data_IF_719615153650
#
_entry.id   IF_719615153650
#
_cell.length_a   1.000
_cell.length_b   1.000
_cell.length_c   1.000
_cell.angle_alpha   90.00
_cell.angle_beta   90.00
_cell.angle_gamma   90.00
#
_symmetry.space_group_name_H-M   'P 1'
#
loop_
_entity.id
_entity.type
_entity.pdbx_description
1 polymer ?
#
# COMPACT_ATOMS: atom_id res chain seq x y z
N UNK A 1 -11.13 -42.24 3.60
CA UNK A 1 -10.77 -41.94 4.68
C UNK A 1 -9.78 -39.95 4.81
N UNK A 2 -9.72 -39.94 3.73
CA UNK A 2 -8.59 -39.02 3.24
C UNK A 2 -9.47 -37.46 2.66
N UNK A 3 -10.03 -37.74 1.63
CA UNK A 3 -11.06 -36.53 1.11
C UNK A 3 -11.60 -35.56 2.11
N UNK A 4 -12.11 -36.02 3.60
CA UNK A 4 -12.50 -34.96 4.18
C UNK A 4 -11.64 -33.95 4.86
N UNK A 5 -10.15 -34.27 4.87
CA UNK A 5 -8.75 -33.20 5.63
C UNK A 5 -8.59 -32.03 3.86
N UNK A 6 -8.91 -32.39 3.20
CA UNK A 6 -8.78 -31.08 2.19
C UNK A 6 -9.48 -29.93 2.28
N UNK A 7 -10.68 -30.14 2.40
CA UNK A 7 -12.00 -29.40 2.44
C UNK A 7 -11.97 -28.22 3.48
N UNK A 8 -10.59 -27.81 4.84
CA UNK A 8 -11.14 -27.40 5.80
C UNK A 8 -9.29 -26.30 5.52
N UNK A 9 -8.65 -26.43 4.14
CA UNK A 9 -7.48 -25.61 3.79
C UNK A 9 -7.81 -25.27 2.27
N UNK A 10 -8.78 -23.89 2.33
CA UNK A 10 -8.57 -22.56 2.71
C UNK A 10 -9.35 -21.63 2.47
N UNK A 11 -10.73 -21.44 3.61
CA UNK A 11 -11.64 -20.23 3.00
C UNK A 11 -10.71 -19.39 2.63
N UNK A 12 -11.27 -18.93 1.52
CA UNK A 12 -10.65 -17.45 1.03
C UNK A 12 -10.76 -16.52 2.32
N UNK A 13 -9.71 -15.79 2.78
CA UNK A 13 -9.66 -15.18 3.95
C UNK A 13 -9.86 -13.45 3.84
N UNK A 14 -9.73 -13.12 2.32
CA UNK A 14 -10.26 -11.70 2.19
C UNK A 14 -11.62 -11.47 2.05
N UNK A 15 -13.18 -12.48 1.90
CA UNK A 15 -14.15 -11.72 2.34
C UNK A 15 -14.46 -11.36 3.55
N UNK A 16 -14.11 -12.56 4.72
CA UNK A 16 -14.15 -12.35 6.18
C UNK A 16 -13.34 -10.57 6.77
N UNK A 17 -12.06 -10.62 6.37
CA UNK A 17 -11.45 -9.97 6.85
C UNK A 17 -12.29 -8.66 6.09
N UNK A 18 -12.67 -8.46 5.05
CA UNK A 18 -13.06 -7.17 4.32
C UNK A 18 -14.87 -6.77 5.61
N UNK A 19 -15.47 -8.17 5.97
CA UNK A 19 -16.75 -8.01 6.52
C UNK A 19 -16.22 -7.55 7.73
N UNK A 20 -15.26 -8.36 8.44
CA UNK A 20 -14.82 -7.26 9.84
C UNK A 20 -14.47 -6.20 10.07
N UNK A 21 -13.86 -5.92 8.98
CA UNK A 21 -13.28 -4.69 9.43
C UNK A 21 -13.83 -3.49 8.52
N UNK A 22 -15.65 -3.95 7.91
CA UNK A 22 -16.88 -2.99 7.79
C UNK A 22 -17.41 -3.25 8.92
N UNK A 23 -17.72 -3.92 9.35
CA UNK A 23 -18.47 -4.22 10.30
C UNK A 23 -17.73 -3.42 11.94
N UNK A 24 -16.64 -3.57 11.90
CA UNK A 24 -15.53 -2.51 13.37
C UNK A 24 -15.83 -1.16 12.64
N UNK A 25 -15.20 -0.92 11.29
CA UNK A 25 -15.58 0.92 10.86
C UNK A 25 -17.21 1.23 11.27
N UNK A 26 -17.97 0.28 10.98
CA UNK A 26 -19.79 0.96 11.18
C UNK A 26 -20.47 0.96 12.24
N UNK A 27 -19.29 0.22 13.06
CA UNK A 27 -19.60 0.06 14.78
C UNK A 27 -19.28 1.25 15.78
N UNK A 28 -18.18 1.94 14.84
CA UNK A 28 -17.47 3.17 15.53
C UNK A 28 -18.56 4.07 15.73
N UNK A 29 -18.40 4.97 16.64
CA UNK A 29 -19.44 6.11 17.30
C UNK A 29 -18.29 7.17 17.31
N UNK A 30 -19.89 7.87 16.70
CA UNK A 30 -18.77 9.48 16.84
C UNK A 30 -18.14 10.30 18.39
N UNK A 31 -17.41 10.81 18.50
CA UNK A 31 -16.90 11.19 20.07
C UNK A 31 -17.79 12.48 20.66
N UNK A 32 -18.35 12.37 21.74
CA UNK A 32 -19.37 13.16 22.14
C UNK A 32 -18.94 15.14 22.09
N UNK A 33 -17.66 14.82 22.18
CA UNK A 33 -16.86 16.24 21.59
C UNK A 33 -15.99 16.16 20.12
N UNK A 34 -16.47 16.41 19.12
CA UNK A 34 -15.91 15.96 17.89
C UNK A 34 -14.40 17.36 17.90
N UNK A 35 -13.55 17.06 17.19
CA UNK A 35 -12.40 18.05 16.76
C UNK A 35 -12.65 18.35 15.61
N UNK A 36 -12.26 19.70 15.30
CA UNK A 36 -11.93 20.00 13.78
C UNK A 36 -11.76 19.53 13.63
N UNK A 37 -11.29 19.32 11.97
CA UNK A 37 -10.43 18.27 11.18
C UNK A 37 -9.18 18.91 11.24
N UNK A 38 -9.27 20.00 11.10
CA UNK A 38 -7.88 21.14 11.00
C UNK A 38 -7.00 20.77 12.47
N UNK A 39 -7.88 20.73 13.76
CA UNK A 39 -7.21 20.72 14.93
C UNK A 39 -6.17 18.78 15.10
N UNK A 40 -5.27 19.77 15.97
CA UNK A 40 -4.46 18.49 16.16
C UNK A 40 -4.95 17.34 17.17
N UNK A 41 -5.18 15.73 16.15
CA UNK A 41 -5.40 14.86 17.25
C UNK A 41 -4.94 14.84 18.63
N UNK A 42 -3.90 15.20 19.30
CA UNK A 42 -3.23 15.56 19.75
C UNK A 42 -2.67 16.85 20.43
N UNK A 43 -2.79 17.47 21.69
CA UNK A 43 -1.70 19.08 22.04
C UNK A 43 -0.29 18.40 21.44
N UNK A 44 0.32 19.21 21.14
CA UNK A 44 1.61 19.06 20.72
C UNK A 44 1.94 18.50 19.24
N UNK A 45 1.51 17.50 19.06
CA UNK A 45 1.43 17.25 17.38
C UNK A 45 1.07 17.47 16.11
N UNK A 46 1.31 17.17 14.95
CA UNK A 46 0.92 17.45 13.76
C UNK A 46 0.16 16.92 13.04
N UNK A 47 -0.48 15.79 13.40
CA UNK A 47 -1.74 14.91 13.12
C UNK A 47 -3.03 15.36 13.32
N UNK A 48 -3.44 15.96 12.43
CA UNK A 48 -5.16 16.40 12.24
C UNK A 48 -5.93 15.61 11.89
N UNK A 49 -7.08 15.84 12.16
CA UNK A 49 -8.38 14.45 11.60
C UNK A 49 -8.30 14.88 10.05
N UNK A 50 -7.93 15.66 9.27
CA UNK A 50 -7.75 15.40 8.06
C UNK A 50 -6.88 14.72 7.56
N UNK A 51 -5.61 15.12 7.97
CA UNK A 51 -4.46 14.22 7.48
C UNK A 51 -4.62 12.64 8.08
N UNK A 52 -5.33 12.48 9.21
CA UNK A 52 -5.17 11.14 9.60
C UNK A 52 -6.49 10.39 8.17
N UNK A 53 -7.53 11.09 7.93
CA UNK A 53 -8.32 10.38 6.92
C UNK A 53 -7.59 10.40 5.57
N UNK A 54 -6.94 11.33 5.15
CA UNK A 54 -5.22 10.90 4.15
C UNK A 54 -4.63 9.88 4.65
N UNK A 55 -3.92 9.96 5.40
CA UNK A 55 -3.17 8.64 5.60
C UNK A 55 -3.85 7.15 5.63
N UNK A 56 -5.37 7.50 6.17
CA UNK A 56 -5.90 6.31 6.05
C UNK A 56 -6.45 5.76 4.83
N UNK A 57 -6.78 6.62 3.93
CA UNK A 57 -7.00 6.36 2.36
C UNK A 57 -5.92 6.14 1.49
N UNK A 58 -5.16 6.18 1.92
CA UNK A 58 -3.63 5.39 1.49
C UNK A 58 -3.44 4.04 1.31
N UNK A 59 -3.55 4.01 3.35
CA UNK A 59 -3.95 2.93 3.88
C UNK A 59 -4.58 1.83 3.17
N UNK A 60 -5.95 2.20 2.78
CA UNK A 60 -7.23 1.48 2.04
C UNK A 60 -6.69 1.06 1.17
N UNK A 61 -6.18 2.29 0.18
CA UNK A 61 -5.59 1.64 -1.67
C UNK A 61 -4.67 0.91 -1.57
N UNK A 62 -3.46 0.74 -0.70
CA UNK A 62 -2.63 -0.54 -1.00
C UNK A 62 -3.03 -1.01 0.23
N UNK A 63 -4.35 -1.61 0.85
CA UNK A 63 -5.41 -2.82 1.03
C UNK A 63 -6.19 -3.23 -0.07
N UNK A 64 -6.44 -2.43 -1.09
CA UNK A 64 -7.25 -2.90 -2.20
C UNK A 64 -6.71 -3.15 -3.52
N UNK A 65 -5.21 -2.98 -3.89
CA UNK A 65 -4.76 -3.54 -4.44
C UNK A 65 -4.11 -4.83 -4.24
N UNK A 66 -4.05 -5.13 -2.58
CA UNK A 66 -3.55 -6.48 -2.60
C UNK A 66 -4.74 -7.53 -2.99
N UNK A 67 -5.69 -6.89 -3.01
CA UNK A 67 -6.93 -7.89 -2.90
C UNK A 67 -7.37 -8.21 -4.35
N UNK A 68 -6.95 -6.82 -5.39
CA UNK A 68 -6.92 -6.71 -6.56
C UNK A 68 -5.86 -7.95 -7.01
N UNK A 69 -4.48 -7.78 -6.78
CA UNK A 69 -3.52 -8.56 -7.09
C UNK A 69 -4.16 -9.89 -6.70
N UNK A 70 -4.93 -10.42 -5.91
CA UNK A 70 -5.48 -11.68 -5.44
C UNK A 70 -6.34 -12.14 -6.35
N UNK A 71 -7.63 -11.54 -6.54
CA UNK A 71 -8.14 -11.88 -7.49
C UNK A 71 -7.76 -12.37 -8.85
N UNK A 72 -6.71 -11.51 -9.87
CA UNK A 72 -6.04 -11.50 -10.75
C UNK A 72 -5.37 -12.98 -10.77
N UNK A 73 -4.59 -12.78 -9.51
CA UNK A 73 -3.88 -14.23 -9.56
C UNK A 73 -4.79 -15.29 -9.41
N UNK A 74 -6.03 -15.41 -8.70
CA UNK A 74 -6.82 -16.41 -8.90
C UNK A 74 -7.68 -16.99 -10.83
N UNK A 75 -7.53 -15.18 -11.36
CA UNK A 75 -8.17 -16.11 -12.85
C UNK A 75 -6.68 -16.25 -14.24
N UNK A 76 -5.91 -16.25 -13.47
CA UNK A 76 -4.43 -16.17 -14.28
C UNK A 76 -4.13 -15.01 -14.30
N UNK A 77 -4.25 -14.05 -14.50
CA UNK A 77 -3.36 -12.45 -14.76
C UNK A 77 -2.57 -11.78 -14.27
N UNK A 78 -2.59 -12.41 -13.55
CA UNK A 78 -1.62 -12.13 -12.15
C UNK A 78 -0.14 -13.38 -12.33
N UNK A 79 1.32 -12.71 -12.45
CA UNK A 79 1.92 -13.44 -12.51
C UNK A 79 3.18 -13.59 -11.13
N UNK A 80 2.89 -12.49 -10.46
CA UNK A 80 3.73 -11.87 -8.90
C UNK A 80 3.06 -11.02 -8.76
N UNK A 81 2.67 -11.62 -6.88
CA UNK A 81 1.95 -11.07 -6.11
C UNK A 81 2.79 -11.25 -4.65
N UNK A 82 3.21 -9.79 -4.20
CA UNK A 82 3.41 -9.62 -2.80
C UNK A 82 2.43 -8.82 -1.96
N UNK A 83 2.04 -9.15 -1.65
CA UNK A 83 1.16 -8.02 -0.33
C UNK A 83 1.88 -7.19 0.67
N UNK A 84 1.47 -5.95 0.97
CA UNK A 84 1.80 -4.93 1.36
C UNK A 84 0.74 -5.12 3.09
N UNK A 85 0.54 -5.99 3.13
CA UNK A 85 -0.98 -6.02 4.57
C UNK A 85 -0.24 -6.67 5.79
N UNK A 86 -0.45 -5.80 6.56
CA UNK A 86 0.52 -5.35 7.61
C UNK A 86 1.39 -3.88 8.18
N UNK A 87 1.81 -3.54 6.52
CA UNK A 87 2.45 -2.57 6.63
C UNK A 87 2.03 -1.44 6.39
N UNK A 88 0.95 -0.99 5.82
CA UNK A 88 -0.23 -0.09 5.86
C UNK A 88 0.43 1.43 6.55
N UNK A 89 0.85 1.03 7.73
CA UNK A 89 1.40 1.98 9.09
C UNK A 89 2.82 2.94 8.18
N UNK A 90 3.60 2.49 7.11
CA UNK A 90 4.11 3.46 6.24
C UNK A 90 4.03 4.29 5.60
N UNK A 91 2.47 4.92 5.59
CA UNK A 91 2.13 6.17 5.13
C UNK A 91 2.07 7.42 6.11
N UNK A 92 2.92 7.26 7.30
CA UNK A 92 3.08 8.09 8.06
C UNK A 92 4.99 8.75 8.33
N UNK A 93 5.27 7.83 7.87
CA UNK A 93 6.86 7.77 7.17
C UNK A 93 6.98 8.59 5.65
N UNK A 94 5.94 8.42 4.95
CA UNK A 94 5.85 9.00 3.88
C UNK A 94 5.20 10.39 4.01
N UNK A 95 4.57 10.50 4.76
CA UNK A 95 3.96 11.74 4.81
C UNK A 95 4.36 12.93 5.86
N UNK A 96 5.69 12.35 6.43
CA UNK A 96 6.71 12.88 7.15
C UNK A 96 7.64 13.41 6.51
N UNK A 97 7.84 12.89 5.03
CA UNK A 97 9.19 13.51 3.91
C UNK A 97 8.53 14.49 3.23
N UNK A 98 9.59 15.01 2.42
CA UNK A 98 8.96 15.36 1.22
C UNK A 98 9.32 14.51 -0.03
N UNK A 99 8.23 15.21 -1.18
CA UNK A 99 8.15 14.05 -1.91
C UNK A 99 9.06 13.92 -3.10
N UNK A 100 10.70 14.96 -3.11
CA UNK A 100 11.43 14.93 -3.10
C UNK A 100 12.86 14.25 -2.72
N UNK A 101 12.68 13.17 -1.70
CA UNK A 101 13.46 12.47 -1.11
C UNK A 101 13.43 11.67 -1.58
N UNK A 102 14.60 11.13 -2.14
CA UNK A 102 15.03 9.95 -2.65
C UNK A 102 14.42 8.52 -1.54
N UNK A 103 14.02 7.83 -1.74
CA UNK A 103 13.02 6.64 -1.39
C UNK A 103 13.83 5.53 -1.87
N UNK A 104 14.41 4.43 -1.22
CA UNK A 104 14.99 3.28 -2.12
C UNK A 104 13.85 1.84 -1.21
N UNK A 105 12.74 1.59 -1.71
CA UNK A 105 11.39 0.96 -1.15
C UNK A 105 11.66 -0.58 -0.93
N UNK A 106 11.79 -1.01 0.11
CA UNK A 106 10.66 -2.79 0.02
C UNK A 106 10.05 -2.44 -0.79
N UNK A 107 9.87 -4.13 -1.09
CA UNK A 107 8.80 -4.62 -1.98
C UNK A 107 7.35 -4.66 -1.22
N UNK A 108 6.85 -4.47 0.11
CA UNK A 108 6.27 -3.92 0.99
C UNK A 108 6.06 -3.15 1.62
N UNK A 109 5.94 -2.03 0.98
CA UNK A 109 6.24 -0.57 1.05
C UNK A 109 4.96 0.34 0.63
N UNK A 110 3.58 -0.64 0.25
CA UNK A 110 2.87 -0.22 -0.61
C UNK A 110 1.86 1.30 0.31
N UNK A 111 1.77 0.93 1.60
CA UNK A 111 1.58 2.25 2.54
C UNK A 111 2.16 3.13 1.85
N UNK A 112 3.86 3.61 2.05
CA UNK A 112 4.61 4.83 1.98
C UNK A 112 4.26 5.20 0.00
N UNK A 113 4.39 4.19 -0.85
CA UNK A 113 4.02 4.54 -2.16
C UNK A 113 2.61 5.06 -2.65
N UNK A 114 1.74 4.85 -1.78
CA UNK A 114 0.33 5.51 -1.72
C UNK A 114 0.03 6.75 -1.24
N UNK A 115 0.92 7.15 -0.36
CA UNK A 115 0.83 8.62 0.19
C UNK A 115 1.69 9.37 -0.55
N UNK A 116 2.64 9.12 -0.86
CA UNK A 116 3.61 9.72 -1.77
C UNK A 116 2.95 9.81 -3.20
N UNK A 117 2.12 8.98 -3.80
CA UNK A 117 1.13 9.23 -4.69
C UNK A 117 0.37 10.22 -5.32
N UNK A 118 -0.04 10.56 -3.58
CA UNK A 118 -1.38 10.70 -2.97
C UNK A 118 -0.96 12.74 -2.96
N UNK A 119 0.05 12.93 -2.01
CA UNK A 119 0.93 13.88 -2.09
C UNK A 119 1.12 14.65 -3.56
N UNK A 120 1.77 14.17 -4.44
CA UNK A 120 1.67 14.67 -5.68
C UNK A 120 0.87 14.52 -7.08
N UNK A 121 0.07 13.88 -6.51
CA UNK A 121 -1.38 14.22 -7.63
C UNK A 121 -1.52 13.28 -8.69
N UNK A 122 -0.72 11.89 -8.19
CA UNK A 122 -0.59 10.76 -9.16
C UNK A 122 -1.61 10.27 -9.44
N UNK A 123 -2.19 10.28 -10.97
CA UNK A 123 -3.78 10.27 -11.71
C UNK A 123 -4.54 8.42 -11.36
N UNK A 124 -3.43 7.68 -11.35
CA UNK A 124 -3.61 5.92 -11.55
C UNK A 124 -2.85 5.22 -10.81
N UNK A 125 -2.15 5.83 -9.77
CA UNK A 125 -1.08 4.67 -9.16
C UNK A 125 -1.29 3.33 -8.88
N UNK A 126 -2.84 2.80 -8.15
CA UNK A 126 -3.15 1.31 -8.21
C UNK A 126 -2.86 0.99 -9.32
N UNK A 127 -3.56 1.60 -10.21
CA UNK A 127 -3.15 0.76 -12.17
C UNK A 127 -2.49 0.55 -12.32
N UNK A 128 -1.29 1.01 -12.48
CA UNK A 128 -0.11 1.26 -12.45
C UNK A 128 1.16 0.41 -11.58
N UNK A 129 0.52 -0.27 -10.93
CA UNK A 129 1.00 -0.92 -9.69
C UNK A 129 0.71 -2.51 -10.29
N UNK A 130 -0.56 -2.84 -10.70
CA UNK A 130 -1.37 -3.65 -10.88
C UNK A 130 -0.82 -3.98 -12.39
N UNK A 131 -0.81 -2.79 -13.30
CA UNK A 131 0.00 -3.31 -14.73
C UNK A 131 1.51 -3.88 -14.24
N UNK A 132 2.23 -3.98 -13.42
CA UNK A 132 3.47 -4.44 -12.87
C UNK A 132 2.85 -6.34 -12.37
N UNK A 133 2.22 -6.24 -11.69
CA UNK A 133 1.90 -7.37 -11.40
C UNK A 133 0.89 -8.52 -12.51
N UNK A 134 0.74 -7.67 -13.31
CA UNK A 134 0.28 -8.65 -14.91
C UNK A 134 1.32 -8.63 -15.71
N UNK A 135 2.43 -7.91 -15.41
CA UNK A 135 3.37 -8.06 -16.38
C UNK A 135 3.18 -7.31 -17.66
N UNK A 136 2.50 -6.69 -17.62
CA UNK A 136 2.16 -5.48 -18.82
C UNK A 136 3.11 -4.47 -19.16
N UNK A 137 3.32 -4.80 -20.78
CA UNK A 137 4.19 -3.58 -21.00
C UNK A 137 3.98 -2.19 -20.85
N UNK A 138 2.94 -1.76 -20.58
CA UNK A 138 2.63 -0.27 -20.08
C UNK A 138 2.82 -0.35 -18.87
N UNK A 139 3.61 -0.73 -17.94
CA UNK A 139 3.78 -0.53 -16.88
C UNK A 139 4.88 0.29 -16.97
N UNK A 140 4.78 1.67 -15.98
CA UNK A 140 5.59 2.60 -16.33
C UNK A 140 6.90 2.54 -16.23
N UNK A 141 7.34 1.58 -14.84
CA UNK A 141 8.60 2.09 -14.76
C UNK A 141 9.42 0.64 -15.11
N UNK A 142 9.17 -0.82 -14.91
CA UNK A 142 9.89 -2.01 -15.43
C UNK A 142 9.74 -2.34 -17.00
N UNK A 143 8.43 -1.49 -17.34
CA UNK A 143 7.74 -2.11 -18.58
C UNK A 143 7.13 -4.15 -18.20
N UNK A 144 6.63 -4.16 -16.99
CA UNK A 144 6.34 -5.33 -16.91
C UNK A 144 7.36 -6.37 -16.77
N UNK A 145 8.55 -6.32 -17.03
CA UNK A 145 9.54 -7.03 -16.14
C UNK A 145 9.67 -7.20 -14.62
N UNK A 146 9.42 -6.32 -13.45
CA UNK A 146 9.07 -7.06 -12.54
C UNK A 146 8.35 -6.31 -12.05
N UNK A 147 7.72 -7.24 -10.79
CA UNK A 147 6.64 -6.04 -9.72
C UNK A 147 7.83 -5.06 -8.89
N UNK A 148 7.88 -3.94 -8.97
CA UNK A 148 8.41 -2.61 -8.33
C UNK A 148 7.49 -1.60 -7.58
N UNK A 149 7.58 -1.20 -6.76
CA UNK A 149 7.61 0.24 -6.36
C UNK A 149 8.51 1.33 -6.99
N UNK A 150 8.11 1.72 -8.20
CA UNK A 150 8.91 2.30 -8.68
C UNK A 150 7.64 3.97 -9.16
N UNK A 151 8.68 5.06 -9.16
CA UNK A 151 8.24 6.68 -9.64
C UNK A 151 9.32 7.09 -9.95
N UNK A 152 9.32 8.18 -11.20
CA UNK A 152 9.90 8.79 -10.91
C UNK A 152 9.87 10.47 -10.72
N UNK A 153 8.20 10.78 -10.71
CA UNK A 153 7.72 12.03 -10.14
C UNK A 153 8.14 11.81 -7.92
N UNK A 154 7.65 10.53 -8.05
CA UNK A 154 8.06 10.83 -6.15
C UNK A 154 9.54 10.32 -5.69
N UNK A 155 11.20 10.34 -6.80
CA UNK A 155 11.81 10.28 -6.40
C UNK A 155 12.10 8.55 -5.61
N UNK A 156 11.49 7.52 -6.05
CA UNK A 156 11.41 6.30 -5.97
C UNK A 156 11.76 5.35 -7.14
N UNK A 157 13.18 4.98 -6.89
CA UNK A 157 14.08 4.56 -7.72
C UNK A 157 13.57 2.92 -7.44
N UNK A 158 13.74 2.13 -8.67
CA UNK A 158 13.08 0.54 -9.00
C UNK A 158 14.09 -0.13 -8.22
N UNK A 159 13.72 -1.20 -7.27
CA UNK A 159 14.32 -2.30 -6.12
C UNK A 159 14.17 -3.54 -6.81
N UNK A 160 15.32 -4.47 -6.78
CA UNK A 160 14.71 -5.73 -7.15
C UNK A 160 14.75 -6.54 -6.21
N UNK A 161 13.90 -7.70 -5.96
CA UNK A 161 13.84 -8.68 -4.73
C UNK A 161 15.03 -9.04 -3.98
N UNK A 162 16.79 -8.60 -4.14
CA UNK A 162 17.84 -8.61 -3.14
C UNK A 162 17.47 -8.21 -2.16
N UNK A 163 16.94 -8.83 -0.80
CA UNK A 163 16.97 -8.65 0.79
C UNK A 163 18.18 -7.80 1.24
N UNK A 164 17.93 -6.56 1.63
CA UNK A 164 19.16 -5.63 2.27
C UNK A 164 19.52 -5.05 1.10
N UNK A 165 20.09 -5.12 -0.19
CA UNK A 165 20.21 -4.63 -1.22
C UNK A 165 19.97 -2.86 -1.41
N UNK A 166 18.85 -2.38 -0.80
CA UNK A 166 18.28 -1.34 -0.56
C UNK A 166 19.17 -0.63 0.62
N UNK A 167 20.15 -0.93 1.54
CA UNK A 167 20.28 -0.28 2.23
C UNK A 167 21.69 0.65 1.84
N UNK A 168 22.57 -0.19 1.41
CA UNK A 168 23.83 0.66 1.08
C UNK A 168 23.75 1.44 -0.11
N UNK A 169 22.34 1.21 -0.96
CA UNK A 169 21.88 2.50 -1.90
C UNK A 169 21.38 3.35 -1.24
N UNK A 170 20.80 3.39 -0.18
CA UNK A 170 20.42 4.56 0.39
C UNK A 170 21.39 5.10 1.36
N UNK A 171 22.34 4.68 1.97
CA UNK A 171 23.61 5.34 2.39
C UNK A 171 24.31 6.10 1.53
N UNK A 172 24.26 5.15 0.01
CA UNK A 172 24.97 6.15 -1.05
C UNK A 172 24.15 7.16 -2.12
N UNK A 173 23.08 7.68 -1.63
CA UNK A 173 22.16 8.44 -2.07
C UNK A 173 22.68 9.68 -0.84
N UNK A 174 22.51 9.65 0.51
CA UNK A 174 22.59 10.91 1.53
C UNK A 174 23.72 11.31 1.32
#
# INVERSE_FOLDING_TARGET
>A
MKRRLADMSAADRVPIVERRFRELVRGLHAPRQPLGLDEPLRPGFRLTGRLALELFTSQLRSRQVDYCARRLKARGDSFYTISSAGHEGSVAVAAALRIDDPAVLHYRSGGFFFQRAGMAGLPRPAFDVLLGMCASADEPIAGGRHKVFGSVPLWIPPQTSTIGSHLPKAVGMA
#
